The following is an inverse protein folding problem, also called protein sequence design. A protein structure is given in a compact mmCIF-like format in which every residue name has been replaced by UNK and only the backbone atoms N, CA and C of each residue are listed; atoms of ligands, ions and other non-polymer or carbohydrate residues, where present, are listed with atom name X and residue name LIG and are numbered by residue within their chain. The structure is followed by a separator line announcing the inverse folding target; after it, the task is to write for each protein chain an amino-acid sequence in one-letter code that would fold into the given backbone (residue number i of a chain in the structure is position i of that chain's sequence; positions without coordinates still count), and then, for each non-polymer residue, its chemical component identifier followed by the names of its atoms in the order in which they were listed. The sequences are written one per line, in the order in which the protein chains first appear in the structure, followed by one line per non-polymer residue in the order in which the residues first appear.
data_IF_776249123359
#
_entry.id   IF_776249123359
#
_cell.length_a   1.000
_cell.length_b   1.000
_cell.length_c   1.000
_cell.angle_alpha   90.00
_cell.angle_beta   90.00
_cell.angle_gamma   90.00
#
_symmetry.space_group_name_H-M   'P 1'
#
loop_
_entity.id
_entity.type
_entity.pdbx_description
1 polymer ?
#
# COMPACT_ATOMS: atom_id res chain seq x y z
N UNK A 1 55.59 15.24 17.51
CA UNK A 1 54.33 15.06 18.78
C UNK A 1 53.49 16.13 19.25
N UNK A 2 54.23 17.52 18.59
CA UNK A 2 54.37 18.92 18.89
C UNK A 2 52.99 19.15 17.51
N UNK A 3 53.90 19.00 15.89
CA UNK A 3 52.35 18.86 14.81
C UNK A 3 51.48 18.05 15.10
N UNK A 4 51.15 16.90 15.69
CA UNK A 4 49.47 17.01 15.84
C UNK A 4 49.22 17.63 17.32
N UNK A 5 50.00 18.07 17.96
CA UNK A 5 48.88 19.58 18.96
C UNK A 5 48.39 20.70 18.23
N UNK A 6 49.34 21.18 17.29
CA UNK A 6 49.13 22.30 16.67
C UNK A 6 48.07 21.44 15.65
N UNK A 7 47.91 20.75 14.17
CA UNK A 7 46.38 20.19 14.23
C UNK A 7 45.60 20.45 14.76
N UNK A 8 45.38 19.90 15.83
CA UNK A 8 44.35 19.55 16.35
C UNK A 8 44.25 20.92 16.83
N UNK A 9 44.67 22.11 16.97
CA UNK A 9 44.09 22.91 17.81
C UNK A 9 44.11 24.06 16.70
N UNK A 10 44.35 23.85 15.22
CA UNK A 10 43.47 24.22 14.28
C UNK A 10 42.23 23.93 13.87
N UNK A 11 42.38 22.43 14.32
CA UNK A 11 40.19 22.01 13.99
C UNK A 11 39.43 21.81 14.87
N UNK A 12 40.47 22.77 16.11
CA UNK A 12 39.54 23.15 17.07
C UNK A 12 39.27 24.81 16.96
N UNK A 13 39.49 25.37 16.40
CA UNK A 13 39.67 26.65 15.83
C UNK A 13 38.69 27.09 15.08
N UNK A 14 38.91 25.59 13.84
CA UNK A 14 38.21 26.12 12.45
C UNK A 14 37.14 25.99 13.21
N UNK A 15 36.35 24.50 13.84
CA UNK A 15 35.20 24.45 14.16
C UNK A 15 34.32 25.14 14.94
N UNK A 16 34.51 26.03 15.63
CA UNK A 16 34.53 27.37 16.48
C UNK A 16 34.00 28.30 15.57
N UNK A 17 35.07 28.24 14.95
CA UNK A 17 34.67 29.66 13.32
C UNK A 17 33.69 29.33 12.34
N UNK A 18 33.50 27.73 11.91
CA UNK A 18 32.53 27.39 11.38
C UNK A 18 31.00 27.50 12.59
N UNK A 19 31.61 26.96 13.43
CA UNK A 19 29.96 26.85 14.66
C UNK A 19 29.47 28.33 14.63
N UNK A 20 30.35 29.89 14.38
CA UNK A 20 29.99 31.19 14.68
C UNK A 20 29.55 31.31 13.13
N UNK A 21 29.91 31.16 12.36
CA UNK A 21 29.34 31.58 10.78
C UNK A 21 28.01 30.86 10.83
N UNK A 22 27.46 29.48 11.18
CA UNK A 22 26.81 28.60 10.80
C UNK A 22 25.32 29.86 11.72
N UNK A 23 25.88 29.66 12.81
CA UNK A 23 24.60 30.70 13.25
C UNK A 23 24.18 32.15 12.86
N UNK A 24 24.93 32.81 12.37
CA UNK A 24 24.58 33.61 11.05
C UNK A 24 23.75 33.69 9.89
N UNK A 25 24.38 32.47 9.43
CA UNK A 25 23.61 31.92 7.94
C UNK A 25 22.58 31.52 8.84
N UNK A 26 22.22 30.76 9.94
CA UNK A 26 21.02 30.33 10.16
C UNK A 26 19.85 31.07 10.20
N UNK A 27 20.22 32.45 11.17
CA UNK A 27 19.34 33.48 11.21
C UNK A 27 19.09 34.28 9.86
N UNK A 28 20.07 34.38 9.06
CA UNK A 28 19.69 35.17 7.80
C UNK A 28 18.85 33.67 6.57
N UNK A 29 18.64 32.51 7.51
CA UNK A 29 18.24 32.09 6.39
C UNK A 29 16.77 31.70 7.28
N UNK A 30 16.13 32.16 8.27
CA UNK A 30 15.25 32.19 9.11
C UNK A 30 14.22 33.70 8.26
N UNK A 31 14.67 34.63 7.68
CA UNK A 31 13.98 35.83 6.86
C UNK A 31 13.38 34.96 5.83
N UNK A 32 13.33 33.75 5.60
CA UNK A 32 12.75 33.48 4.40
C UNK A 32 10.71 34.13 4.52
N UNK A 33 10.62 34.60 3.59
CA UNK A 33 9.20 34.33 3.33
C UNK A 33 8.51 33.29 2.67
N UNK A 34 7.97 32.89 3.57
CA UNK A 34 7.02 31.56 3.26
C UNK A 34 5.89 32.61 2.12
N UNK A 35 6.15 32.19 0.67
CA UNK A 35 5.36 32.54 -0.16
C UNK A 35 4.70 31.28 -0.52
N UNK A 36 3.97 30.72 -1.10
CA UNK A 36 3.43 29.45 -1.68
C UNK A 36 4.29 28.78 -2.31
N UNK A 37 4.73 27.61 -2.96
CA UNK A 37 5.21 26.63 -4.22
C UNK A 37 6.62 26.64 -4.83
N UNK A 38 7.36 28.00 -4.60
CA UNK A 38 8.71 27.95 -5.16
C UNK A 38 10.33 28.23 -3.63
N UNK A 39 11.37 27.86 -3.97
CA UNK A 39 12.30 28.04 -3.02
C UNK A 39 12.45 29.33 -2.58
N UNK A 40 12.54 29.43 -1.36
CA UNK A 40 12.43 30.69 -0.87
C UNK A 40 13.53 32.23 -0.73
N UNK A 41 13.40 33.25 -1.65
CA UNK A 41 13.93 33.83 -1.55
C UNK A 41 14.13 34.84 -0.58
N UNK A 42 15.83 34.56 0.45
CA UNK A 42 15.81 35.44 1.44
C UNK A 42 15.69 36.74 0.87
N UNK A 43 14.87 38.00 1.65
CA UNK A 43 14.93 39.19 1.53
C UNK A 43 15.41 39.50 2.59
N UNK A 44 16.23 40.67 2.24
CA UNK A 44 16.84 41.64 2.82
C UNK A 44 16.11 42.98 3.13
N UNK A 45 14.77 43.33 2.92
CA UNK A 45 14.38 44.88 2.34
C UNK A 45 13.45 44.82 4.17
N UNK A 46 13.93 45.73 4.97
CA UNK A 46 13.12 46.36 5.80
C UNK A 46 12.51 47.61 5.85
N UNK A 47 11.38 47.67 5.38
CA UNK A 47 10.52 48.93 5.30
C UNK A 47 9.01 49.25 5.77
N UNK A 48 8.27 47.85 5.97
CA UNK A 48 6.98 47.89 6.32
C UNK A 48 7.28 47.84 8.20
N UNK A 49 5.51 47.91 8.18
CA UNK A 49 5.59 47.84 9.89
C UNK A 49 5.38 45.76 9.72
N UNK A 50 5.40 45.30 8.98
CA UNK A 50 5.34 43.50 8.98
C UNK A 50 6.34 43.24 9.33
N UNK A 51 7.75 43.91 8.37
CA UNK A 51 9.17 43.72 8.27
C UNK A 51 9.71 44.19 9.57
N UNK A 52 9.20 45.36 10.27
CA UNK A 52 10.13 46.03 11.13
C UNK A 52 10.12 44.90 12.78
N UNK A 53 8.73 43.72 12.35
CA UNK A 53 8.89 42.69 13.37
C UNK A 53 10.05 41.75 13.20
N UNK A 54 10.30 41.70 11.54
CA UNK A 54 11.27 40.84 11.14
C UNK A 54 12.79 41.59 11.44
N UNK A 55 12.88 42.60 10.95
CA UNK A 55 13.93 43.46 11.25
C UNK A 55 14.12 43.11 12.60
N UNK A 56 13.53 43.56 13.86
CA UNK A 56 13.65 43.04 15.31
C UNK A 56 13.88 41.52 15.59
N UNK A 57 13.51 40.49 14.86
CA UNK A 57 13.71 39.46 15.50
C UNK A 57 15.22 38.85 15.14
N UNK A 58 15.30 39.55 13.84
CA UNK A 58 16.73 39.28 12.62
C UNK A 58 17.74 39.77 13.44
N UNK A 59 17.62 41.09 13.62
CA UNK A 59 18.88 41.84 14.95
C UNK A 59 18.93 41.25 16.50
N UNK A 60 17.49 40.62 16.89
CA UNK A 60 17.77 39.74 18.12
C UNK A 60 18.79 38.51 17.88
N UNK A 61 18.70 38.09 16.62
CA UNK A 61 19.32 36.92 16.52
C UNK A 61 20.94 37.10 16.41
N UNK A 62 21.37 38.05 15.13
CA UNK A 62 22.21 38.59 15.13
C UNK A 62 23.03 39.02 16.95
N UNK A 63 22.32 39.24 17.38
CA UNK A 63 22.81 39.72 18.61
C UNK A 63 23.12 38.60 19.65
N UNK A 64 22.02 37.44 19.41
CA UNK A 64 22.70 36.46 20.23
C UNK A 64 23.59 35.70 19.10
N UNK A 65 24.27 35.33 18.75
CA UNK A 65 25.22 34.91 17.69
C UNK A 65 26.39 35.73 18.09
N UNK A 66 26.36 37.14 18.23
CA UNK A 66 27.14 37.67 18.12
C UNK A 66 28.31 38.14 20.06
N UNK A 67 27.52 37.86 20.84
CA UNK A 67 27.21 37.38 22.14
C UNK A 67 27.62 35.93 22.51
N UNK A 68 27.09 34.46 21.70
CA UNK A 68 27.18 33.17 22.04
C UNK A 68 29.41 33.36 21.24
N UNK A 69 29.23 33.93 19.92
CA UNK A 69 30.84 34.26 19.63
C UNK A 69 31.79 34.79 20.72
N UNK A 70 31.59 35.72 21.20
CA UNK A 70 31.96 36.58 22.42
C UNK A 70 31.73 35.57 23.39
N UNK A 71 31.47 34.66 24.15
CA UNK A 71 30.72 33.56 25.04
C UNK A 71 30.63 34.77 26.07
N UNK A 72 29.45 35.14 26.00
CA UNK A 72 28.76 36.10 26.63
C UNK A 72 27.53 35.38 27.09
N UNK A 73 26.91 35.13 27.92
CA UNK A 73 25.49 34.40 28.30
C UNK A 73 24.30 35.09 27.82
N UNK A 74 23.61 34.69 27.20
CA UNK A 74 21.90 35.63 26.71
C UNK A 74 21.70 35.53 27.87
N UNK A 75 20.82 36.90 27.64
CA UNK A 75 19.80 36.94 29.09
C UNK A 75 18.60 35.64 28.76
N UNK A 76 18.28 35.51 29.82
CA UNK A 76 17.23 34.36 29.90
C UNK A 76 15.81 34.86 29.27
N UNK A 77 15.37 36.41 29.22
CA UNK A 77 14.40 36.91 28.96
C UNK A 77 14.32 36.55 27.35
N UNK A 78 15.38 35.67 26.72
CA UNK A 78 15.48 36.02 24.95
C UNK A 78 15.09 34.28 25.03
N UNK A 79 15.12 33.37 25.84
CA UNK A 79 15.00 32.33 25.70
C UNK A 79 13.35 32.27 25.34
N UNK A 80 13.22 31.20 24.73
CA UNK A 80 11.55 31.04 23.62
C UNK A 80 10.76 30.41 25.40
N UNK A 81 9.70 31.20 25.21
CA UNK A 81 8.94 30.82 26.24
C UNK A 81 7.79 30.26 25.46
N UNK A 82 6.85 29.10 26.35
CA UNK A 82 6.08 28.51 26.31
C UNK A 82 4.19 29.19 26.06
N UNK A 83 4.68 29.84 27.15
CA UNK A 83 3.54 30.91 27.23
C UNK A 83 3.24 32.47 26.67
N UNK A 84 4.15 32.72 26.07
CA UNK A 84 4.40 34.09 25.21
C UNK A 84 3.86 34.40 23.41
N UNK A 85 3.69 35.47 22.88
CA UNK A 85 3.46 35.60 21.45
C UNK A 85 4.96 36.12 21.66
N UNK A 86 4.95 35.66 20.39
CA UNK A 86 6.48 36.16 19.46
C UNK A 86 6.95 37.77 19.92
N UNK A 87 5.76 38.42 19.70
CA UNK A 87 6.08 40.07 19.92
C UNK A 87 6.96 40.32 21.47
N UNK A 88 5.72 39.84 22.10
CA UNK A 88 6.61 40.28 23.57
C UNK A 88 7.67 39.69 24.32
N UNK A 89 7.91 38.39 23.32
CA UNK A 89 9.20 37.39 23.33
C UNK A 89 10.50 38.53 22.79
N UNK A 90 10.10 39.34 22.05
CA UNK A 90 11.05 39.95 21.28
C UNK A 90 11.29 41.36 22.29
N UNK A 91 10.57 41.79 22.35
CA UNK A 91 10.38 43.13 23.34
C UNK A 91 10.96 42.75 24.83
N UNK A 92 11.00 41.76 25.25
CA UNK A 92 10.98 41.57 26.55
C UNK A 92 12.38 41.15 26.43
N UNK A 93 13.15 40.43 25.37
CA UNK A 93 14.30 40.67 24.88
C UNK A 93 15.73 41.52 24.75
N UNK A 94 14.91 42.30 23.90
CA UNK A 94 15.40 43.75 23.48
C UNK A 94 15.44 44.63 24.85
N UNK A 95 14.26 44.68 25.64
CA UNK A 95 14.62 45.35 27.24
C UNK A 95 15.36 44.97 27.97
N UNK A 96 15.89 43.27 27.59
CA UNK A 96 17.01 43.10 28.23
C UNK A 96 18.51 43.09 28.21
N UNK A 97 18.69 43.70 26.77
CA UNK A 97 19.88 44.11 25.89
C UNK A 97 20.28 45.60 26.72
N UNK A 98 18.74 46.05 26.64
CA UNK A 98 18.78 47.52 27.29
C UNK A 98 19.70 47.99 28.60
N UNK A 99 19.36 47.01 29.57
CA UNK A 99 19.85 46.84 30.70
C UNK A 99 21.00 47.31 31.08
N UNK A 100 21.55 46.37 29.95
CA UNK A 100 22.98 46.37 30.03
C UNK A 100 24.02 46.59 28.64
N UNK A 101 24.79 48.15 29.11
CA UNK A 101 25.74 48.82 28.24
C UNK A 101 26.23 48.24 27.03
N UNK A 102 26.83 47.12 27.92
CA UNK A 102 27.73 46.28 26.99
C UNK A 102 26.83 45.27 25.67
N UNK A 103 25.74 44.72 26.14
CA UNK A 103 24.79 44.21 25.43
C UNK A 103 23.77 44.95 24.46
N UNK A 104 23.51 46.06 25.08
CA UNK A 104 22.64 47.43 24.14
C UNK A 104 23.43 47.98 23.21
N UNK A 105 25.29 47.60 22.97
CA UNK A 105 26.00 47.94 22.09
C UNK A 105 25.87 47.05 21.19
N UNK A 106 26.14 45.62 20.92
CA UNK A 106 25.81 44.94 20.77
C UNK A 106 24.87 44.48 19.77
N UNK A 107 23.50 44.42 20.23
CA UNK A 107 22.41 45.16 19.57
C UNK A 107 22.18 46.24 18.61
N UNK A 108 22.91 47.40 19.33
CA UNK A 108 22.55 48.37 18.18
C UNK A 108 23.46 48.51 16.84
N UNK A 109 24.36 47.55 17.26
CA UNK A 109 25.25 47.73 16.21
C UNK A 109 24.65 46.45 15.03
N UNK A 110 24.01 45.56 15.58
CA UNK A 110 23.61 44.69 14.74
C UNK A 110 22.44 45.38 14.09
N UNK A 111 21.75 45.86 14.74
CA UNK A 111 20.52 46.78 14.13
C UNK A 111 20.74 48.14 13.31
N UNK A 112 21.93 48.25 12.82
CA UNK A 112 22.12 49.27 12.36
C UNK A 112 22.94 48.43 10.96
N UNK A 113 23.40 47.48 11.37
CA UNK A 113 24.15 47.01 10.00
C UNK A 113 23.30 45.96 9.85
N UNK A 114 21.93 45.32 9.74
CA UNK A 114 21.72 44.36 9.44
C UNK A 114 20.88 44.19 8.50
N UNK A 115 20.68 44.82 7.62
CA UNK A 115 20.64 45.23 6.07
C UNK A 115 22.04 44.72 5.58
N UNK A 116 23.13 44.93 5.84
CA UNK A 116 24.36 44.52 5.45
C UNK A 116 24.94 43.45 5.13
N UNK A 117 24.87 43.22 6.69
CA UNK A 117 24.79 41.38 7.17
C UNK A 117 24.05 40.87 6.39
N UNK A 118 22.80 41.12 6.60
CA UNK A 118 21.88 40.43 5.69
C UNK A 118 22.16 39.92 4.21
N UNK A 119 22.59 41.08 3.18
CA UNK A 119 23.14 41.35 1.77
C UNK A 119 24.51 40.48 2.00
N UNK A 120 25.43 40.30 2.91
CA UNK A 120 26.49 39.52 2.78
C UNK A 120 26.52 37.94 2.97
N UNK A 121 25.56 37.80 3.80
CA UNK A 121 25.18 36.24 4.16
C UNK A 121 24.03 35.92 3.39
N UNK A 122 23.49 36.38 2.31
CA UNK A 122 22.63 36.17 1.70
C UNK A 122 23.30 34.54 0.64
N UNK A 123 24.19 34.70 -0.15
CA UNK A 123 24.54 34.53 -0.44
C UNK A 123 25.44 32.53 -0.40
N UNK A 124 25.76 32.88 1.03
CA UNK A 124 26.28 31.93 2.01
C UNK A 124 24.70 30.88 2.55
N UNK A 125 23.55 31.31 2.65
CA UNK A 125 22.55 30.96 2.78
C UNK A 125 22.04 30.39 1.77
N UNK A 126 22.06 30.96 1.02
CA UNK A 126 21.12 30.11 -0.56
C UNK A 126 21.85 28.97 -0.79
N UNK A 127 23.30 29.43 -0.93
CA UNK A 127 24.36 27.93 -1.15
C UNK A 127 23.83 26.84 -0.17
N UNK A 128 23.95 27.40 1.18
CA UNK A 128 23.75 25.92 2.37
C UNK A 128 22.15 25.26 2.61
N UNK A 129 21.35 26.15 1.92
CA UNK A 129 20.03 25.26 1.55
C UNK A 129 20.07 24.61 0.29
N UNK A 130 20.70 25.23 -0.54
CA UNK A 130 21.19 24.05 -1.78
C UNK A 130 21.32 22.89 -1.25
N UNK A 131 23.09 23.08 -0.59
CA UNK A 131 23.39 21.92 -0.18
C UNK A 131 22.38 20.87 0.26
N UNK A 132 21.67 21.37 1.75
CA UNK A 132 21.10 20.50 2.74
C UNK A 132 19.94 19.96 1.65
N UNK A 133 19.51 20.65 0.66
CA UNK A 133 18.53 20.33 -0.18
C UNK A 133 18.66 18.58 -1.22
N UNK A 134 19.78 18.77 -1.33
CA UNK A 134 20.74 18.23 -2.49
C UNK A 134 20.85 16.92 -1.57
N UNK A 135 21.51 17.18 -0.52
CA UNK A 135 21.57 15.89 1.10
C UNK A 135 20.59 15.04 1.19
N UNK A 136 19.55 15.85 1.15
CA UNK A 136 17.96 14.95 1.59
C UNK A 136 17.88 14.39 0.40
N UNK A 137 17.91 15.09 -1.08
CA UNK A 137 17.48 14.57 -1.93
C UNK A 137 17.92 13.04 -2.73
N UNK A 138 19.32 13.55 -2.20
CA UNK A 138 19.82 12.08 -2.23
C UNK A 138 19.82 11.06 -1.01
N UNK A 139 19.49 11.03 -0.20
CA UNK A 139 19.43 9.94 1.06
C UNK A 139 17.47 9.65 0.62
N UNK A 140 16.73 10.17 0.15
CA UNK A 140 15.67 9.58 -0.41
C UNK A 140 15.79 8.87 -1.49
N UNK A 141 16.29 9.25 -2.87
CA UNK A 141 16.90 8.41 -3.82
C UNK A 141 17.24 7.36 -3.78
N UNK A 142 18.18 6.99 -2.63
CA UNK A 142 18.88 6.02 -1.97
C UNK A 142 17.59 5.00 -1.79
N UNK A 143 17.06 5.68 -0.61
CA UNK A 143 16.20 4.77 -0.23
C UNK A 143 15.42 4.50 -1.55
N UNK A 144 14.39 5.06 -2.12
CA UNK A 144 13.87 4.79 -3.54
C UNK A 144 14.64 3.97 -3.89
N UNK A 145 15.86 3.57 -4.31
CA UNK A 145 16.23 2.59 -5.37
C UNK A 145 16.21 1.53 -4.68
N UNK A 146 16.68 0.97 -3.20
CA UNK A 146 16.94 0.43 -2.46
C UNK A 146 15.29 -0.50 -2.62
N UNK A 147 14.32 0.25 -2.28
CA UNK A 147 13.01 -0.36 -2.16
C UNK A 147 12.57 -0.80 -3.82
N UNK A 148 13.15 -0.25 -5.29
CA UNK A 148 13.26 -0.83 -6.51
C UNK A 148 13.45 -1.72 -6.37
N UNK A 149 14.85 -2.42 -5.61
CA UNK A 149 15.73 -3.32 -5.86
C UNK A 149 14.63 -4.79 -5.34
N UNK A 150 14.71 -4.44 -3.75
CA UNK A 150 13.70 -5.03 -2.89
C UNK A 150 12.22 -5.75 -4.02
N UNK A 151 11.54 -4.35 -4.62
CA UNK A 151 10.24 -4.66 -5.14
C UNK A 151 10.56 -6.25 -6.31
N UNK A 152 12.10 -5.49 -7.13
CA UNK A 152 12.10 -6.04 -8.46
C UNK A 152 12.07 -7.95 -8.23
N UNK A 153 12.86 -8.10 -6.88
CA UNK A 153 13.29 -9.40 -5.87
C UNK A 153 12.00 -9.76 -6.15
N UNK A 154 11.07 -9.36 -5.31
CA UNK A 154 9.48 -10.29 -4.87
C UNK A 154 9.22 -10.63 -6.60
N UNK A 155 8.98 -9.33 -7.13
CA UNK A 155 8.09 -9.05 -8.83
C UNK A 155 8.41 -10.71 -8.77
N UNK A 156 9.80 -10.63 -9.23
CA UNK A 156 9.95 -12.45 -10.04
C UNK A 156 9.57 -13.70 -9.32
N UNK A 157 9.61 -13.64 -7.49
CA UNK A 157 9.41 -14.81 -6.67
C UNK A 157 7.37 -14.79 -6.89
N UNK A 158 7.06 -13.73 -6.93
CA UNK A 158 5.29 -13.55 -7.51
C UNK A 158 4.98 -14.03 -8.68
N UNK A 159 6.02 -13.40 -9.57
CA UNK A 159 5.37 -14.59 -10.95
C UNK A 159 5.83 -16.05 -10.82
N UNK A 160 6.65 -16.19 -10.73
CA UNK A 160 6.97 -17.66 -10.56
C UNK A 160 5.74 -18.74 -9.61
N UNK A 161 5.62 -17.74 -8.49
CA UNK A 161 3.98 -18.30 -7.91
C UNK A 161 2.93 -17.96 -8.73
N UNK A 162 2.43 -17.38 -9.45
CA UNK A 162 1.61 -17.00 -10.38
C UNK A 162 1.51 -18.09 -11.51
N UNK A 163 2.46 -18.69 -12.25
CA UNK A 163 3.12 -19.16 -12.88
C UNK A 163 2.50 -20.92 -12.77
N UNK A 164 2.97 -20.95 -11.41
CA UNK A 164 2.53 -22.54 -11.00
C UNK A 164 1.27 -22.62 -10.36
N UNK A 165 0.27 -21.51 -9.64
CA UNK A 165 -1.17 -21.43 -9.80
C UNK A 165 -1.85 -21.78 -10.80
N UNK A 166 -1.01 -20.80 -11.92
CA UNK A 166 -2.03 -21.49 -13.38
C UNK A 166 -1.77 -23.06 -14.02
N UNK A 167 -0.52 -23.38 -13.86
CA UNK A 167 -0.23 -24.74 -14.45
C UNK A 167 -0.78 -25.70 -13.58
N UNK A 168 -1.22 -25.79 -12.41
CA UNK A 168 -1.90 -26.30 -11.26
C UNK A 168 -3.58 -26.15 -12.05
N UNK A 169 -4.11 -24.98 -11.58
CA UNK A 169 -5.14 -24.52 -12.10
C UNK A 169 -5.52 -25.43 -13.63
N UNK A 170 -4.83 -25.14 -14.76
CA UNK A 170 -4.65 -25.85 -16.24
C UNK A 170 -4.92 -27.16 -15.89
N UNK A 171 -3.91 -28.05 -15.31
CA UNK A 171 -3.47 -29.26 -14.79
C UNK A 171 -5.23 -29.77 -14.38
N UNK A 172 -5.50 -29.37 -13.29
CA UNK A 172 -6.68 -29.66 -12.53
C UNK A 172 -8.32 -29.49 -13.69
N UNK A 173 -7.92 -28.65 -14.53
CA UNK A 173 -9.28 -28.50 -15.36
C UNK A 173 -9.05 -29.52 -16.61
N UNK A 174 -7.91 -29.85 -17.23
CA UNK A 174 -7.40 -31.05 -17.76
C UNK A 174 -8.09 -32.49 -17.13
N UNK A 175 -7.63 -32.76 -15.94
CA UNK A 175 -8.38 -33.89 -15.46
C UNK A 175 -9.72 -33.91 -14.93
N UNK A 176 -10.31 -32.56 -14.61
CA UNK A 176 -11.93 -32.71 -14.74
C UNK A 176 -12.85 -32.75 -16.54
N UNK A 177 -12.01 -32.62 -17.32
CA UNK A 177 -12.68 -32.82 -18.83
C UNK A 177 -12.28 -34.47 -18.74
N UNK A 178 -11.26 -35.16 -18.40
CA UNK A 178 -10.87 -36.19 -18.70
C UNK A 178 -11.79 -37.39 -17.75
N UNK A 179 -12.24 -36.72 -16.25
CA UNK A 179 -13.29 -37.63 -15.23
C UNK A 179 -14.52 -37.68 -16.20
N UNK A 180 -15.14 -36.33 -17.07
CA UNK A 180 -16.09 -36.11 -17.34
C UNK A 180 -16.61 -36.40 -18.40
N UNK A 181 -15.72 -37.31 -19.51
CA UNK A 181 -15.31 -37.89 -20.54
C UNK A 181 -15.83 -39.84 -20.47
N UNK A 182 -15.16 -40.21 -19.26
CA UNK A 182 -14.89 -41.46 -18.86
C UNK A 182 -16.63 -41.47 -18.13
N UNK A 183 -17.06 -40.41 -17.55
CA UNK A 183 -18.41 -40.54 -16.64
C UNK A 183 -19.41 -40.43 -18.17
N UNK A 184 -19.14 -39.78 -19.07
CA UNK A 184 -20.42 -39.82 -20.64
C UNK A 184 -20.45 -41.43 -21.37
N UNK A 185 -19.26 -41.78 -21.11
CA UNK A 185 -18.25 -43.08 -21.54
C UNK A 185 -19.57 -44.16 -20.87
N UNK A 186 -19.29 -44.09 -19.84
CA UNK A 186 -20.23 -45.15 -18.85
C UNK A 186 -21.34 -44.90 -18.87
N UNK A 187 -22.07 -43.41 -18.54
CA UNK A 187 -23.33 -43.84 -19.13
C UNK A 187 -24.25 -43.76 -20.16
N UNK A 188 -23.07 -43.87 -21.46
CA UNK A 188 -23.53 -44.73 -22.90
C UNK A 188 -23.66 -46.37 -22.47
N UNK A 189 -22.56 -46.75 -22.06
CA UNK A 189 -22.35 -48.36 -21.87
C UNK A 189 -23.59 -48.30 -20.69
N UNK A 190 -24.12 -48.01 -20.09
CA UNK A 190 -25.19 -48.40 -19.57
C UNK A 190 -26.63 -48.03 -20.13
N UNK A 191 -26.40 -47.22 -20.49
CA UNK A 191 -27.62 -47.37 -21.63
C UNK A 191 -28.34 -48.43 -22.48
N UNK A 192 -26.63 -48.51 -23.34
CA UNK A 192 -26.61 -49.67 -24.26
C UNK A 192 -27.34 -50.81 -23.57
N UNK A 193 -26.73 -51.31 -22.68
CA UNK A 193 -27.10 -52.34 -21.38
C UNK A 193 -28.47 -52.59 -21.31
N UNK A 194 -29.59 -51.38 -20.69
CA UNK A 194 -30.28 -51.02 -20.68
C UNK A 194 -31.65 -51.32 -21.64
N UNK A 195 -30.87 -50.26 -22.82
CA UNK A 195 -31.90 -50.99 -24.18
C UNK A 195 -31.52 -52.22 -24.51
N UNK A 196 -30.37 -53.35 -24.18
CA UNK A 196 -30.46 -54.62 -24.60
C UNK A 196 -31.72 -55.46 -23.19
N UNK A 197 -31.40 -55.30 -22.02
CA UNK A 197 -32.49 -55.62 -21.33
C UNK A 197 -34.00 -55.53 -21.40
N UNK A 198 -34.03 -54.37 -21.58
CA UNK A 198 -35.75 -53.95 -22.30
C UNK A 198 -36.17 -54.84 -23.65
N UNK A 199 -35.28 -54.93 -24.63
CA UNK A 199 -35.17 -55.77 -25.86
C UNK A 199 -35.44 -57.16 -25.22
N UNK A 200 -34.86 -57.59 -24.85
CA UNK A 200 -35.01 -59.16 -23.43
C UNK A 200 -36.12 -58.92 -22.97
N UNK A 201 -36.45 -58.59 -22.37
CA UNK A 201 -37.80 -58.74 -21.30
C UNK A 201 -39.25 -58.21 -22.45
N UNK A 202 -39.43 -57.55 -23.96
CA UNK A 202 -39.97 -57.50 -24.34
C UNK A 202 -40.52 -58.44 -25.34
N UNK A 203 -38.76 -59.50 -25.67
CA UNK A 203 -39.14 -60.62 -26.26
C UNK A 203 -39.89 -61.83 -25.84
N UNK A 204 -39.18 -61.23 -24.16
CA UNK A 204 -39.86 -62.60 -22.95
C UNK A 204 -41.86 -62.57 -23.06
N UNK A 205 -41.98 -61.27 -22.98
CA UNK A 205 -43.49 -60.84 -22.76
C UNK A 205 -44.18 -61.56 -24.06
N UNK A 206 -43.49 -61.26 -25.32
CA UNK A 206 -43.88 -61.74 -26.40
C UNK A 206 -44.23 -63.52 -26.31
N UNK A 207 -43.38 -64.20 -26.08
CA UNK A 207 -43.03 -65.48 -25.83
C UNK A 207 -44.28 -65.89 -24.65
N UNK A 208 -44.21 -65.27 -23.81
CA UNK A 208 -45.40 -65.53 -22.62
C UNK A 208 -46.74 -65.47 -23.20
N UNK A 209 -46.88 -64.49 -24.20
CA UNK A 209 -48.15 -63.73 -24.37
C UNK A 209 -48.86 -65.00 -25.27
N UNK A 210 -47.60 -65.39 -26.36
CA UNK A 210 -48.42 -66.79 -27.03
C UNK A 210 -48.36 -68.09 -26.84
N UNK A 211 -47.84 -68.45 -25.48
CA UNK A 211 -48.20 -69.40 -24.73
C UNK A 211 -49.41 -69.13 -24.21
N UNK A 212 -49.45 -68.52 -23.82
CA UNK A 212 -50.90 -68.11 -22.81
C UNK A 212 -52.20 -68.23 -23.80
N UNK A 213 -52.02 -67.69 -25.24
CA UNK A 213 -53.33 -67.83 -26.33
C UNK A 213 -53.29 -69.54 -26.33
N UNK A 214 -52.44 -69.84 -26.61
CA UNK A 214 -52.00 -71.44 -27.10
C UNK A 214 -53.02 -72.48 -25.94
N UNK A 215 -52.64 -71.61 -24.59
CA UNK A 215 -52.83 -72.53 -23.11
C UNK A 215 -54.61 -72.13 -23.49
N UNK A 216 -54.84 -70.28 -23.98
CA UNK A 216 -56.87 -70.53 -23.83
C UNK A 216 -57.41 -71.54 -25.15
N UNK A 217 -56.72 -71.72 -26.09
CA UNK A 217 -56.99 -72.25 -27.25
C UNK A 217 -57.77 -73.80 -27.10
N UNK A 218 -56.40 -74.50 -26.11
CA UNK A 218 -56.66 -75.67 -25.98
C UNK A 218 -57.50 -75.71 -25.08
N UNK A 219 -57.78 -75.06 -23.73
CA UNK A 219 -58.54 -75.21 -23.12
C UNK A 219 -60.14 -74.76 -23.70
N UNK A 220 -60.46 -74.20 -24.54
CA UNK A 220 -61.60 -73.68 -25.30
C UNK A 220 -61.71 -74.93 -26.10
N UNK A 221 -61.13 -75.80 -26.60
CA UNK A 221 -61.11 -76.75 -27.81
C UNK A 221 -61.52 -77.83 -26.64
N UNK A 222 -61.30 -77.76 -25.41
CA UNK A 222 -61.47 -78.86 -24.52
C UNK A 222 -62.87 -78.87 -23.71
N UNK A 223 -63.28 -77.83 -23.62
CA UNK A 223 -64.71 -77.07 -22.90
C UNK A 223 -65.74 -77.56 -24.08
N UNK A 224 -65.51 -77.45 -25.36
CA UNK A 224 -66.28 -77.28 -26.55
C UNK A 224 -66.93 -78.85 -26.75
N UNK A 225 -65.48 -79.31 -26.66
CA UNK A 225 -65.57 -81.53 -26.87
C UNK A 225 -66.46 -81.95 -25.40
N UNK A 226 -66.08 -81.39 -24.33
CA UNK A 226 -67.15 -81.84 -23.38
C UNK A 226 -68.20 -81.53 -23.14
N UNK A 227 -68.80 -79.94 -23.61
CA UNK A 227 -70.28 -79.74 -23.96
C UNK A 227 -70.59 -80.52 -24.60
N UNK A 228 -69.85 -80.51 -25.55
CA UNK A 228 -70.63 -81.82 -26.91
C UNK A 228 -70.96 -82.98 -26.73
N UNK A 229 -69.92 -83.40 -25.62
CA UNK A 229 -70.12 -85.18 -25.26
C UNK A 229 -71.26 -85.12 -24.09
N UNK A 230 -71.33 -83.99 -23.10
CA UNK A 230 -72.55 -84.10 -22.46
C UNK A 230 -73.81 -83.60 -22.56
N UNK A 231 -73.97 -82.73 -23.99
CA UNK A 231 -75.26 -82.98 -24.95
C UNK A 231 -75.67 -83.97 -25.71
N UNK A 232 -74.55 -84.87 -26.02
CA UNK A 232 -74.74 -86.16 -26.71
C UNK A 232 -75.20 -87.12 -25.51
N UNK A 233 -75.12 -87.08 -24.09
CA UNK A 233 -75.36 -87.84 -23.22
C UNK A 233 -76.61 -87.82 -22.51
N UNK A 234 -76.85 -86.29 -22.04
CA UNK A 234 -78.14 -85.91 -22.08
C UNK A 234 -79.66 -86.35 -23.50
N UNK A 235 -78.96 -86.43 -24.60
CA UNK A 235 -79.86 -86.54 -25.66
C UNK A 235 -80.09 -88.50 -26.15
N UNK A 236 -79.44 -88.79 -25.38
CA UNK A 236 -79.33 -90.34 -25.19
C UNK A 236 -80.19 -90.55 -23.95
N UNK A 237 -80.16 -89.78 -22.99
CA UNK A 237 -81.06 -90.52 -21.66
C UNK A 237 -82.24 -89.55 -21.94
N UNK A 238 -82.51 -88.60 -22.62
CA UNK A 238 -83.58 -88.01 -22.91
C UNK A 238 -84.88 -88.91 -23.89
N UNK A 239 -83.79 -89.51 -24.54
CA UNK A 239 -84.63 -90.78 -25.61
C UNK A 239 -84.85 -91.86 -25.08
N UNK A 240 -84.50 -92.06 -23.91
CA UNK A 240 -85.00 -93.54 -23.00
C UNK A 240 -86.19 -93.32 -22.38
N UNK A 241 -86.76 -92.20 -22.06
CA UNK A 241 -87.29 -91.63 -21.12
C UNK A 241 -88.54 -90.98 -21.72
N UNK A 242 -88.78 -91.38 -23.23
CA UNK A 242 -90.30 -90.81 -24.06
C UNK A 242 -90.46 -92.39 -24.56
#
# INVERSE_FOLDING_TARGET
MQDALQIQQYLAKWKVEQSNSDCFIAATIALQSQSSSIPTTISCSFGTESEDIKLQEYVVQLTKCELRAAGVPIPRECQPSIWSNRKDELVRCTQAFSRVPQLWTSYSTSLKHAQVICYSLKSDADKSQIVAFYETLSEVQLANYHLFLEHSENFDTFKTEQEEIFADISRSQLDMLGRADESTMLAKTIKERMDDLLRFLENEQVVLSQELINVHDSTTIFKDSFQNNLNAALAVITKKAS
#
